data_IF_089766136040
#
_entry.id   IF_089766136040
#
_cell.length_a   1.000
_cell.length_b   1.000
_cell.length_c   1.000
_cell.angle_alpha   90.00
_cell.angle_beta   90.00
_cell.angle_gamma   90.00
#
_symmetry.space_group_name_H-M   'P 1'
#
loop_
_entity.id
_entity.type
_entity.pdbx_description
1 polymer ?
#
# COMPACT_ATOMS: atom_id res chain seq x y z
N UNK A 1 12.96 22.71 8.30
CA UNK A 1 13.94 21.98 8.58
C UNK A 1 14.66 20.93 7.37
N UNK A 2 13.76 19.85 7.25
CA UNK A 2 13.79 18.83 6.31
C UNK A 2 13.94 19.04 4.94
N UNK A 3 13.25 20.23 4.25
CA UNK A 3 14.01 20.61 2.56
C UNK A 3 14.59 21.17 3.07
N UNK A 4 15.74 21.73 3.58
CA UNK A 4 17.19 22.15 3.60
C UNK A 4 18.23 21.17 3.73
N UNK A 5 17.69 20.16 4.21
CA UNK A 5 18.26 18.82 4.75
C UNK A 5 18.35 17.41 3.32
N UNK A 6 17.49 17.37 2.99
CA UNK A 6 16.86 16.65 1.51
C UNK A 6 17.57 17.39 0.53
N UNK A 7 17.21 18.13 0.04
CA UNK A 7 17.82 19.34 -0.78
C UNK A 7 19.31 19.46 -0.56
N UNK A 8 20.28 18.62 -0.16
CA UNK A 8 21.58 18.78 -0.30
C UNK A 8 22.06 17.65 -1.07
N UNK A 9 21.03 16.80 -1.18
CA UNK A 9 21.36 15.62 -1.87
C UNK A 9 20.92 15.54 -3.28
N UNK A 10 21.83 14.98 -4.63
CA UNK A 10 20.49 14.64 -5.67
C UNK A 10 19.86 14.20 -5.52
N UNK A 11 18.56 14.20 -6.95
CA UNK A 11 17.55 13.56 -6.69
C UNK A 11 17.58 12.21 -6.71
N UNK A 12 18.37 11.59 -7.59
CA UNK A 12 19.04 10.43 -7.89
C UNK A 12 19.55 9.25 -6.52
N UNK A 13 19.45 10.02 -5.57
CA UNK A 13 20.06 9.62 -3.86
C UNK A 13 18.92 9.42 -3.34
N UNK A 14 18.20 9.97 -3.61
CA UNK A 14 16.56 9.70 -2.49
C UNK A 14 15.68 8.49 -3.47
N UNK A 15 15.54 7.57 -2.50
CA UNK A 15 14.37 6.85 -2.57
C UNK A 15 13.15 6.84 -1.82
N UNK A 16 11.70 6.42 -2.02
CA UNK A 16 10.93 7.04 -1.69
C UNK A 16 10.26 5.48 -1.09
N UNK A 17 10.11 5.27 0.38
CA UNK A 17 9.30 4.07 0.72
C UNK A 17 8.08 4.35 1.33
N UNK A 18 7.26 3.56 1.14
CA UNK A 18 5.59 3.78 1.44
C UNK A 18 5.33 2.32 2.17
N UNK A 19 4.05 2.40 2.51
CA UNK A 19 3.25 0.92 2.99
C UNK A 19 1.71 1.38 2.79
N UNK A 20 1.61 0.08 1.74
CA UNK A 20 -0.05 0.08 1.57
C UNK A 20 -1.10 -0.89 1.98
N UNK A 21 -1.90 -1.09 2.71
CA UNK A 21 -2.35 -2.27 3.20
C UNK A 21 -3.62 -2.93 2.16
N UNK A 22 -3.73 -3.85 1.88
CA UNK A 22 -4.78 -4.56 1.24
C UNK A 22 -5.53 -5.72 1.56
N UNK A 23 -6.68 -5.30 2.40
CA UNK A 23 -7.80 -6.26 2.69
C UNK A 23 -8.62 -6.54 1.56
N UNK A 24 -8.69 -7.86 1.55
CA UNK A 24 -9.56 -8.48 0.74
C UNK A 24 -10.86 -7.99 0.88
N UNK A 25 -11.22 -6.77 1.25
CA UNK A 25 -12.65 -6.23 0.97
C UNK A 25 -13.26 -6.58 -0.07
N UNK A 26 -14.86 -7.03 -0.14
CA UNK A 26 -15.38 -6.89 -1.24
C UNK A 26 -15.57 -5.28 -1.46
N UNK A 27 -15.24 -5.25 -2.68
CA UNK A 27 -15.38 -4.10 -3.62
C UNK A 27 -17.06 -4.11 -3.89
N UNK A 28 -17.50 -3.54 -2.91
CA UNK A 28 -18.94 -3.41 -3.42
C UNK A 28 -19.10 -2.62 -4.98
N UNK A 29 -20.03 -3.26 -5.73
CA UNK A 29 -20.49 -2.97 -6.68
C UNK A 29 -20.76 -1.48 -6.24
N UNK A 30 -20.06 -0.39 -7.23
CA UNK A 30 -20.40 0.88 -7.29
C UNK A 30 -21.87 1.24 -7.59
N UNK A 31 -22.49 0.27 -8.19
CA UNK A 31 -23.58 0.25 -9.49
C UNK A 31 -24.68 -0.84 -9.44
N UNK A 32 -25.58 -0.84 -9.08
CA UNK A 32 -26.50 -1.48 -9.62
C UNK A 32 -27.48 -1.42 -10.29
N UNK A 33 -28.53 -1.97 -11.17
CA UNK A 33 -29.22 -2.46 -11.57
C UNK A 33 -30.93 -3.28 -11.36
N UNK A 34 -31.78 -2.34 -10.96
CA UNK A 34 -33.35 -2.87 -10.71
C UNK A 34 -34.20 -2.20 -11.82
N UNK A 35 -35.36 -2.91 -11.94
CA UNK A 35 -36.79 -2.34 -12.66
C UNK A 35 -36.88 -1.07 -12.62
N UNK A 36 -37.10 -0.29 -13.02
CA UNK A 36 -38.28 0.90 -12.91
C UNK A 36 -38.70 1.28 -11.99
N UNK A 37 -39.02 1.87 -11.09
CA UNK A 37 -39.82 1.90 -9.97
C UNK A 37 -39.54 0.60 -8.56
N UNK A 38 -38.50 0.04 -9.06
CA UNK A 38 -37.73 -1.10 -7.71
C UNK A 38 -37.02 -0.33 -7.04
N UNK A 39 -36.55 -0.24 -5.98
CA UNK A 39 -35.15 -0.25 -5.12
C UNK A 39 -34.12 -1.06 -5.51
N UNK A 40 -33.01 -0.96 -5.54
CA UNK A 40 -31.88 -1.56 -5.60
C UNK A 40 -31.53 -1.91 -4.18
N UNK A 41 -31.45 -3.25 -4.02
CA UNK A 41 -30.52 -3.74 -2.83
C UNK A 41 -29.24 -3.90 -2.67
N UNK A 42 -28.32 -3.61 -2.06
CA UNK A 42 -26.99 -4.24 -2.35
C UNK A 42 -26.55 -3.85 -1.10
N UNK A 43 -26.15 -5.47 -0.42
CA UNK A 43 -25.32 -5.53 0.81
C UNK A 43 -23.97 -6.11 0.52
N UNK A 44 -23.59 -4.75 1.44
CA UNK A 44 -22.00 -4.90 1.49
C UNK A 44 -21.50 -5.16 3.15
N UNK A 45 -21.68 -6.35 3.61
CA UNK A 45 -21.41 -6.55 4.82
C UNK A 45 -19.98 -6.70 5.03
N UNK A 46 -19.39 -5.71 5.99
CA UNK A 46 -18.24 -5.64 6.45
C UNK A 46 -17.69 -7.22 7.16
N UNK A 47 -17.00 -7.23 6.43
CA UNK A 47 -15.98 -9.00 6.54
C UNK A 47 -14.32 -8.70 6.53
N UNK A 48 -13.71 -8.64 7.59
CA UNK A 48 -11.80 -8.72 7.64
C UNK A 48 -12.06 -10.10 7.21
N UNK A 49 -11.50 -9.93 5.70
CA UNK A 49 -10.84 -11.24 5.35
C UNK A 49 -9.24 -11.07 6.15
N UNK A 50 -8.53 -11.85 4.84
CA UNK A 50 -7.47 -11.72 5.49
C UNK A 50 -6.39 -10.57 4.56
N UNK A 51 -5.73 -9.43 5.26
CA UNK A 51 -5.45 -8.60 5.36
C UNK A 51 -4.05 -8.59 4.96
N UNK A 52 -2.88 -8.43 3.89
CA UNK A 52 -1.94 -8.19 3.22
C UNK A 52 -1.63 -6.37 3.91
N UNK A 53 -0.31 -6.21 3.92
CA UNK A 53 0.23 -5.42 4.14
C UNK A 53 1.89 -5.01 3.11
N UNK A 54 1.82 -4.45 2.31
CA UNK A 54 3.04 -4.08 1.19
C UNK A 54 3.71 -3.15 1.41
N UNK A 55 5.10 -2.97 1.78
CA UNK A 55 5.80 -2.11 1.77
C UNK A 55 6.91 -2.09 0.51
N UNK A 56 7.24 -0.84 -0.30
CA UNK A 56 7.54 -0.94 -1.37
C UNK A 56 8.89 0.72 -1.09
N UNK A 57 10.06 -0.04 -2.02
CA UNK A 57 10.55 1.64 -2.10
C UNK A 57 10.93 1.85 -3.34
N UNK A 58 10.76 3.29 -3.93
CA UNK A 58 10.56 4.07 -5.34
C UNK A 58 12.15 4.81 -5.39
N UNK A 59 12.56 4.19 -6.55
CA UNK A 59 13.90 5.34 -6.84
C UNK A 59 13.68 5.61 -8.14
N UNK A 60 14.49 7.02 -8.44
CA UNK A 60 13.80 8.02 -9.73
C UNK A 60 13.62 7.20 -10.75
N UNK A 61 14.88 6.86 -11.25
CA UNK A 61 15.06 5.86 -12.50
C UNK A 61 14.93 4.49 -12.49
N UNK A 62 14.85 3.57 -11.65
CA UNK A 62 14.62 2.09 -11.64
C UNK A 62 13.33 1.73 -11.24
N UNK A 63 12.35 3.04 -11.04
CA UNK A 63 10.92 2.45 -10.32
C UNK A 63 11.06 1.48 -9.01
N UNK A 64 10.34 0.13 -8.98
CA UNK A 64 10.49 -0.43 -7.34
C UNK A 64 11.49 -1.20 -7.65
N UNK A 65 12.41 -0.36 -6.49
CA UNK A 65 13.85 -1.09 -5.91
C UNK A 65 13.80 -2.22 -5.52
N UNK A 66 12.52 -1.62 -4.39
CA UNK A 66 12.18 -3.27 -3.79
C UNK A 66 11.24 -3.60 -3.32
N UNK A 67 10.37 -4.70 -2.77
CA UNK A 67 9.14 -4.39 -2.12
C UNK A 67 8.81 -5.80 -1.69
N UNK A 68 7.99 -5.67 -0.31
CA UNK A 68 7.36 -7.00 0.73
C UNK A 68 6.34 -7.08 0.58
N UNK A 69 5.39 -8.21 1.05
CA UNK A 69 3.88 -8.65 0.86
C UNK A 69 4.33 -9.18 2.18
N UNK A 70 3.47 -8.87 3.04
CA UNK A 70 3.04 -9.39 4.74
C UNK A 70 1.62 -9.87 4.62
N UNK A 71 1.44 -10.91 4.96
CA UNK A 71 0.13 -10.72 5.83
C UNK A 71 0.07 -9.85 7.14
N UNK A 72 -0.97 -10.09 7.50
CA UNK A 72 -1.04 -8.92 8.69
C UNK A 72 -0.33 -7.25 8.11
N UNK A 73 0.07 -6.62 9.10
CA UNK A 73 0.65 -5.38 9.47
C UNK A 73 2.35 -5.78 9.67
N UNK A 74 3.10 -5.16 9.14
CA UNK A 74 4.60 -5.06 9.43
C UNK A 74 4.62 -4.38 11.08
N UNK A 75 5.58 -5.29 11.63
CA UNK A 75 5.78 -4.84 13.03
C UNK A 75 7.21 -4.38 12.54
N UNK A 76 7.82 -3.95 13.96
CA UNK A 76 9.41 -2.91 13.79
C UNK A 76 10.15 -4.55 13.25
N UNK A 77 10.36 -5.51 13.76
CA UNK A 77 11.01 -6.26 13.58
C UNK A 77 11.40 -6.87 11.82
N UNK A 78 10.28 -7.11 11.51
CA UNK A 78 9.57 -7.03 10.22
C UNK A 78 10.25 -6.27 9.28
N UNK A 79 9.82 -4.86 9.95
CA UNK A 79 10.50 -3.41 8.68
C UNK A 79 12.08 -3.42 8.63
N UNK A 80 12.19 -4.16 9.71
CA UNK A 80 13.82 -3.47 9.79
C UNK A 80 14.46 -4.31 9.01
N UNK A 81 14.14 -5.60 9.14
CA UNK A 81 14.93 -7.06 8.12
C UNK A 81 14.55 -6.61 6.90
N UNK A 82 13.53 -5.92 6.57
CA UNK A 82 13.39 -5.57 5.02
C UNK A 82 14.09 -4.23 4.40
N UNK A 83 14.55 -3.27 5.77
CA UNK A 83 15.39 -2.09 5.18
C UNK A 83 16.89 -3.17 5.13
N UNK A 84 17.14 -4.13 5.73
CA UNK A 84 18.34 -4.65 5.70
C UNK A 84 18.84 -5.72 4.29
N UNK A 85 17.83 -6.02 3.97
CA UNK A 85 18.01 -7.94 3.22
C UNK A 85 17.34 -7.12 2.14
N UNK A 86 16.35 -5.97 1.76
CA UNK A 86 15.77 -5.98 0.65
C UNK A 86 15.78 -4.84 -0.21
N UNK A 87 16.50 -3.58 1.08
CA UNK A 87 16.47 -2.56 0.27
C UNK A 87 18.19 -1.88 0.26
N UNK A 88 18.68 -2.16 1.24
CA UNK A 88 20.30 -1.63 1.16
C UNK A 88 21.24 -2.50 0.10
#
# INVERSE_FOLDING_TARGET
DYIRRISQYPANYLVFLDEVSKDDRMYARLWGRSRVGTHVEHHAPFVRKRRFSMVAVLGLDEGIVAAKVVEGSFVRESFMNYLRDDVV
#
